data_IF_972052244980
#
_entry.id   IF_972052244980
#
_cell.length_a   1.000
_cell.length_b   1.000
_cell.length_c   1.000
_cell.angle_alpha   90.00
_cell.angle_beta   90.00
_cell.angle_gamma   90.00
#
_symmetry.space_group_name_H-M   'P 1'
#
loop_
_entity.id
_entity.type
_entity.pdbx_description
1 polymer ?
#
# COMPACT_ATOMS: atom_id res chain seq x y z
N UNK A 1 -5.86 18.11 -15.18
CA UNK A 1 -4.44 17.69 -15.39
C UNK A 1 -4.28 16.64 -14.19
N UNK A 2 -4.38 15.39 -14.53
CA UNK A 2 -4.45 14.44 -13.99
C UNK A 2 -3.31 14.52 -12.67
N UNK A 3 -3.33 14.49 -11.69
CA UNK A 3 -2.19 14.42 -10.60
C UNK A 3 -1.16 13.22 -10.91
N UNK A 4 0.10 13.77 -10.74
CA UNK A 4 1.36 12.08 -11.10
C UNK A 4 1.98 11.57 -9.71
N UNK A 5 2.80 10.80 -10.07
CA UNK A 5 2.88 10.01 -8.74
C UNK A 5 4.39 10.78 -8.30
N UNK A 6 4.65 11.48 -9.22
CA UNK A 6 5.76 12.86 -8.93
C UNK A 6 5.22 14.05 -7.79
N UNK A 7 4.02 14.19 -7.78
CA UNK A 7 3.35 14.72 -6.64
C UNK A 7 2.83 14.76 -5.74
N UNK A 8 3.11 13.06 -5.33
CA UNK A 8 2.82 12.70 -3.55
C UNK A 8 4.30 13.58 -2.68
N UNK A 9 3.88 13.94 -1.85
CA UNK A 9 5.30 14.39 -1.14
C UNK A 9 4.65 13.41 0.51
N UNK A 10 4.32 13.05 0.95
CA UNK A 10 3.55 11.97 1.75
C UNK A 10 2.97 10.66 1.77
N UNK A 11 3.97 9.69 2.46
CA UNK A 11 3.27 8.40 2.30
C UNK A 11 2.83 8.09 3.94
N UNK A 12 2.43 7.69 4.45
CA UNK A 12 1.98 7.30 5.59
C UNK A 12 1.38 6.16 5.54
N UNK A 13 1.97 4.89 5.78
CA UNK A 13 1.04 3.33 6.23
C UNK A 13 0.99 3.17 7.73
N UNK A 14 -0.63 2.64 8.18
CA UNK A 14 -0.40 2.13 9.91
C UNK A 14 -0.72 0.83 9.36
N UNK A 15 -0.19 0.30 10.59
CA UNK A 15 -0.12 -1.27 10.71
C UNK A 15 -0.57 -1.28 12.18
N UNK A 16 -1.31 -2.62 12.27
CA UNK A 16 -1.20 -3.17 13.73
C UNK A 16 0.00 -3.86 14.21
N UNK A 17 -0.54 -4.12 15.68
CA UNK A 17 0.47 -4.83 15.96
C UNK A 17 1.94 -3.92 16.72
N UNK A 18 2.49 -4.71 17.44
CA UNK A 18 3.72 -4.04 18.19
C UNK A 18 5.06 -4.00 17.13
N UNK A 19 5.02 -5.08 15.99
CA UNK A 19 6.01 -5.41 15.16
C UNK A 19 5.52 -5.18 13.85
N UNK A 20 6.18 -4.13 12.67
CA UNK A 20 5.76 -4.35 11.40
C UNK A 20 5.34 -5.22 10.67
N UNK A 21 4.39 -5.50 9.99
CA UNK A 21 3.81 -6.77 9.11
C UNK A 21 4.74 -6.35 8.16
N UNK A 22 5.24 -7.39 7.29
CA UNK A 22 6.03 -7.40 6.06
C UNK A 22 5.46 -6.74 4.41
N UNK A 23 4.13 -6.95 4.82
CA UNK A 23 3.05 -6.31 3.79
C UNK A 23 3.51 -4.99 3.48
N UNK A 24 3.08 -3.87 5.16
CA UNK A 24 3.41 -2.84 5.24
C UNK A 24 4.65 -2.05 4.54
N UNK A 25 6.05 -2.53 4.75
CA UNK A 25 7.22 -2.79 4.99
C UNK A 25 7.37 -2.74 2.93
N UNK A 26 6.86 -3.54 2.78
CA UNK A 26 6.97 -3.80 0.82
C UNK A 26 5.98 -2.89 0.72
N UNK A 27 4.76 -2.68 0.96
CA UNK A 27 4.48 -1.49 0.32
C UNK A 27 4.62 -0.04 0.22
N UNK A 28 5.09 0.26 1.27
CA UNK A 28 6.06 1.45 1.48
C UNK A 28 7.14 2.12 0.70
N UNK A 29 7.96 0.73 0.49
CA UNK A 29 9.10 0.85 -0.35
C UNK A 29 8.69 0.77 -1.71
N UNK A 30 7.77 0.09 -1.93
CA UNK A 30 6.88 0.41 -3.57
C UNK A 30 6.67 1.49 -3.89
N UNK A 31 5.97 1.77 -2.57
CA UNK A 31 5.27 3.22 -2.84
C UNK A 31 6.80 4.22 -3.11
N UNK A 32 7.32 4.52 -2.45
CA UNK A 32 8.62 4.86 -2.22
C UNK A 32 9.12 5.02 -3.22
N UNK A 33 9.49 4.19 -4.02
CA UNK A 33 10.29 4.01 -5.51
C UNK A 33 9.38 4.33 -6.64
N UNK A 34 7.95 4.20 -6.14
CA UNK A 34 7.02 4.73 -7.27
C UNK A 34 6.64 6.46 -7.32
N UNK A 35 6.94 6.87 -6.15
CA UNK A 35 6.81 8.57 -5.64
C UNK A 35 8.03 9.12 -5.35
N UNK A 36 8.71 8.75 -6.96
CA UNK A 36 9.96 9.67 -6.55
C UNK A 36 11.00 9.80 -5.79
N UNK A 37 11.00 8.78 -4.82
CA UNK A 37 11.93 8.19 -3.81
C UNK A 37 10.97 8.99 -2.15
N UNK A 38 9.83 9.24 -1.81
CA UNK A 38 9.30 10.06 -0.96
C UNK A 38 9.36 8.77 0.15
N UNK A 39 10.27 9.20 1.35
CA UNK A 39 10.39 8.42 2.77
C UNK A 39 9.35 8.01 3.16
N UNK A 40 8.63 6.76 3.35
CA UNK A 40 7.64 6.63 3.93
C UNK A 40 7.50 6.31 5.60
N UNK A 41 6.09 7.27 6.20
CA UNK A 41 5.80 7.07 7.24
C UNK A 41 5.07 5.92 7.95
N UNK A 42 5.65 5.24 8.68
CA UNK A 42 5.47 3.76 9.20
C UNK A 42 4.56 4.02 10.63
N UNK A 43 3.55 3.98 11.05
CA UNK A 43 2.65 4.24 11.86
C UNK A 43 2.01 3.05 12.82
N UNK A 44 2.53 2.79 13.86
CA UNK A 44 1.82 1.46 14.53
C UNK A 44 0.61 2.01 15.38
N UNK A 45 -0.16 0.73 15.15
CA UNK A 45 -1.75 0.91 15.75
C UNK A 45 -1.70 -0.63 17.00
N UNK A 46 -1.19 -0.57 18.12
CA UNK A 46 -0.66 -1.38 18.81
C UNK A 46 -2.11 -2.09 19.53
N UNK A 47 -2.95 -0.89 19.60
CA UNK A 47 -4.20 -2.12 19.94
C UNK A 47 -5.25 -2.98 18.61
N UNK A 48 -4.24 -2.88 17.62
CA UNK A 48 -5.32 -3.37 16.46
C UNK A 48 -4.45 -4.90 15.93
N UNK A 49 -4.93 -5.79 15.67
CA UNK A 49 -4.53 -6.61 15.04
C UNK A 49 -3.52 -7.05 13.92
N UNK A 50 -2.16 -7.37 13.95
CA UNK A 50 -1.19 -7.42 13.03
C UNK A 50 -1.52 -7.48 11.33
N UNK A 51 -1.57 -6.72 10.93
CA UNK A 51 -2.11 -5.72 9.76
C UNK A 51 -1.53 -5.08 8.93
N UNK A 52 -1.42 -4.77 7.68
CA UNK A 52 -1.94 -3.38 7.19
C UNK A 52 -3.06 -2.85 7.14
N UNK A 53 -3.35 -1.54 7.78
CA UNK A 53 -4.55 -1.36 8.10
C UNK A 53 -4.91 -0.23 7.14
N UNK A 54 -4.40 0.79 6.61
CA UNK A 54 -4.41 1.99 5.66
C UNK A 54 -2.93 2.57 5.14
N UNK A 55 -3.19 3.12 4.01
CA UNK A 55 -1.94 3.71 3.32
C UNK A 55 -2.59 5.37 2.76
N UNK A 56 -2.46 6.67 3.04
CA UNK A 56 -2.37 7.95 3.60
C UNK A 56 -1.17 8.14 1.93
N UNK A 57 -1.61 8.91 1.06
CA UNK A 57 -0.97 9.68 0.14
C UNK A 57 -1.38 11.04 0.12
N UNK A 58 -0.46 12.49 0.39
CA UNK A 58 -0.80 13.77 0.31
C UNK A 58 0.40 14.17 -0.74
N UNK A 59 -0.11 15.35 -1.39
CA UNK A 59 0.20 16.17 -2.42
C UNK A 59 -0.32 17.62 -2.85
N UNK A 60 0.14 18.50 -3.75
CA UNK A 60 -0.52 19.87 -4.18
C UNK A 60 -1.99 19.47 -4.66
N UNK A 61 -2.07 18.26 -5.06
CA UNK A 61 -3.10 17.54 -5.83
C UNK A 61 -4.13 16.29 -5.56
N UNK A 62 -3.09 15.78 -4.57
CA UNK A 62 -3.54 14.48 -4.30
C UNK A 62 -3.80 14.29 -2.55
N UNK A 63 -4.64 13.92 -2.30
CA UNK A 63 -5.11 13.61 -0.64
C UNK A 63 -5.97 12.08 -1.12
N UNK A 64 -5.01 11.02 -0.71
CA UNK A 64 -5.89 9.78 -1.09
C UNK A 64 -5.68 8.70 0.12
N UNK A 65 -6.97 8.41 0.78
CA UNK A 65 -6.69 7.21 1.50
C UNK A 65 -6.98 6.25 1.44
N UNK A 66 -5.90 4.88 1.33
CA UNK A 66 -6.61 3.03 0.88
C UNK A 66 -6.88 2.88 2.06
N UNK A 67 -8.07 2.00 2.67
CA UNK A 67 -8.17 1.44 3.70
C UNK A 67 -9.27 -0.32 3.30
N UNK A 68 -8.61 -1.52 4.47
CA UNK A 68 -9.91 -2.19 4.01
C UNK A 68 -11.23 -1.86 4.17
N UNK A 69 -12.10 -1.97 3.42
CA UNK A 69 -13.75 -1.73 3.81
C UNK A 69 -14.51 -2.72 4.26
N UNK A 70 -15.99 -2.38 4.29
CA UNK A 70 -16.70 -3.92 4.40
C UNK A 70 -16.46 -5.01 3.03
N UNK A 71 -17.31 -5.69 3.29
CA UNK A 71 -17.66 -7.27 2.55
C UNK A 71 -16.07 -7.41 1.63
N UNK A 72 -14.91 -7.38 2.27
CA UNK A 72 -13.93 -7.63 1.58
C UNK A 72 -13.50 -6.31 0.60
N UNK A 73 -13.81 -5.14 0.57
CA UNK A 73 -14.03 -4.23 -0.13
C UNK A 73 -12.52 -3.23 0.08
N UNK A 74 -11.97 -2.59 -1.03
CA UNK A 74 -10.64 -1.86 -0.52
C UNK A 74 -11.72 -0.33 -0.70
N UNK A 75 -11.32 0.29 0.76
CA UNK A 75 -11.38 1.77 0.26
C UNK A 75 -11.17 2.90 -0.14
N UNK A 76 -11.18 3.55 -1.04
CA UNK A 76 -10.73 4.72 -1.55
C UNK A 76 -11.29 5.91 -0.69
N UNK A 77 -10.56 7.12 0.07
CA UNK A 77 -11.13 8.32 0.11
C UNK A 77 -10.21 8.83 -0.32
N UNK A 78 -11.20 10.46 -1.23
CA UNK A 78 -10.07 11.22 -1.71
C UNK A 78 -10.98 12.54 -1.36
N UNK A 79 -10.51 13.33 -0.63
CA UNK A 79 -11.45 14.63 -0.50
C UNK A 79 -12.71 14.55 0.39
N UNK A 80 -13.94 14.76 0.06
CA UNK A 80 -15.00 14.31 0.64
C UNK A 80 -15.47 13.08 0.32
N UNK A 81 -15.08 12.18 -0.94
CA UNK A 81 -15.47 11.61 -1.85
C UNK A 81 -15.16 10.18 -0.92
N UNK A 82 -15.69 9.00 -1.17
CA UNK A 82 -15.42 7.93 -0.78
C UNK A 82 -15.83 7.03 -1.94
N UNK A 83 -15.13 6.16 -2.07
CA UNK A 83 -15.55 4.62 -3.35
C UNK A 83 -15.07 3.68 -2.71
N UNK A 84 -16.12 2.75 -3.26
CA UNK A 84 -15.27 1.24 -2.74
C UNK A 84 -15.24 0.36 -4.39
N UNK A 85 -13.56 -0.13 -3.94
CA UNK A 85 -13.47 -0.94 -5.18
C UNK A 85 -13.70 -2.90 -4.29
N UNK A 86 -14.98 -3.09 -5.38
CA UNK A 86 -14.80 -4.55 -4.46
C UNK A 86 -13.52 -5.58 -5.55
N UNK A 87 -12.39 -5.95 -4.27
CA UNK A 87 -11.77 -6.97 -4.92
C UNK A 87 -12.69 -8.20 -4.95
N UNK A 88 -12.91 -8.88 -6.38
CA UNK A 88 -13.09 -10.35 -6.88
C UNK A 88 -12.30 -11.36 -5.83
N UNK A 89 -13.57 -12.19 -5.09
CA UNK A 89 -12.87 -13.11 -4.84
C UNK A 89 -12.21 -13.82 -4.90
N UNK A 90 -10.63 -14.13 -4.35
CA UNK A 90 -9.48 -14.35 -4.83
C UNK A 90 -9.93 -15.91 -4.80
N UNK A 91 -9.92 -16.43 -5.74
CA UNK A 91 -10.57 -17.57 -6.26
C UNK A 91 -8.62 -18.23 -6.50
N UNK A 92 -8.45 -19.45 -6.12
CA UNK A 92 -7.46 -20.40 -6.19
C UNK A 92 -7.08 -20.09 -7.21
N UNK A 93 -7.68 -20.01 -8.91
CA UNK A 93 -6.61 -19.42 -10.14
C UNK A 93 -5.86 -17.72 -9.80
N UNK A 94 -6.82 -16.72 -9.43
CA UNK A 94 -5.54 -15.42 -8.89
C UNK A 94 -4.74 -15.38 -8.11
N UNK A 95 -5.01 -16.52 -6.71
CA UNK A 95 -3.85 -16.68 -5.78
C UNK A 95 -2.65 -17.14 -6.35
N UNK A 96 -2.88 -18.60 -7.15
CA UNK A 96 -1.35 -19.22 -7.89
C UNK A 96 -1.29 -18.12 -9.35
N UNK A 97 -2.13 -17.33 -9.69
CA UNK A 97 -1.23 -16.63 -10.78
C UNK A 97 -0.62 -15.73 -10.33
N UNK A 98 -0.44 -14.82 -9.10
CA UNK A 98 -0.29 -14.06 -8.19
C UNK A 98 1.25 -14.35 -7.56
N UNK A 99 1.45 -15.90 -6.93
CA UNK A 99 2.26 -16.26 -7.08
C UNK A 99 3.20 -17.35 -8.20
N UNK A 100 2.80 -17.06 -9.09
CA UNK A 100 3.51 -17.84 -10.57
C UNK A 100 4.16 -15.97 -11.19
N UNK A 101 3.54 -15.20 -10.62
CA UNK A 101 4.16 -13.93 -10.83
C UNK A 101 5.28 -13.74 -10.35
N UNK A 102 5.58 -13.93 -9.53
CA UNK A 102 6.60 -13.98 -8.13
C UNK A 102 7.71 -14.48 -8.81
N UNK A 103 7.42 -15.84 -9.54
CA UNK A 103 8.14 -17.18 -10.14
C UNK A 103 9.11 -16.16 -11.29
N UNK A 104 8.60 -15.14 -11.78
CA UNK A 104 9.24 -14.25 -12.68
C UNK A 104 9.67 -13.22 -12.09
N UNK A 105 11.00 -12.43 -12.82
CA UNK A 105 11.97 -11.63 -11.50
C UNK A 105 10.55 -10.53 -11.95
N UNK A 106 9.98 -10.05 -10.50
CA UNK A 106 9.43 -9.00 -11.26
C UNK A 106 10.18 -8.12 -10.74
N UNK A 107 10.29 -6.77 -11.13
CA UNK A 107 11.41 -5.99 -11.03
C UNK A 107 11.22 -4.82 -9.82
N UNK A 108 9.80 -4.61 -9.98
CA UNK A 108 9.14 -3.68 -8.50
C UNK A 108 8.60 -4.39 -7.61
N UNK A 109 9.07 -5.63 -7.37
CA UNK A 109 9.01 -6.68 -5.88
C UNK A 109 10.33 -6.82 -5.56
N UNK A 110 11.24 -6.49 -6.65
CA UNK A 110 12.39 -6.82 -6.06
C UNK A 110 13.19 -5.31 -5.61
N UNK A 111 13.08 -4.37 -6.08
CA UNK A 111 13.13 -2.99 -5.60
C UNK A 111 12.22 -2.42 -4.36
N UNK A 112 11.33 -3.22 -4.02
CA UNK A 112 10.43 -2.87 -3.43
C UNK A 112 11.36 -3.97 -1.91
N UNK A 113 11.58 -5.53 -2.56
CA UNK A 113 12.49 -6.16 -1.43
C UNK A 113 13.52 -5.12 -0.66
N UNK A 114 14.45 -4.91 -1.95
CA UNK A 114 15.64 -4.01 -1.46
C UNK A 114 15.51 -3.01 -0.58
N UNK A 115 14.58 -2.14 -1.02
CA UNK A 115 14.07 -1.22 -0.06
C UNK A 115 13.57 -1.44 1.77
N UNK A 116 12.59 -2.76 1.29
CA UNK A 116 12.20 -2.90 2.61
C UNK A 116 13.39 -3.56 3.46
N UNK A 117 14.24 -4.11 3.34
CA UNK A 117 15.53 -4.83 3.88
C UNK A 117 16.47 -3.63 3.97
N UNK A 118 16.62 -2.13 2.99
CA UNK A 118 16.83 -1.01 4.14
C UNK A 118 16.50 -0.39 5.01
N UNK A 119 15.07 -0.36 5.33
CA UNK A 119 14.15 0.38 6.46
C UNK A 119 14.84 -0.28 7.95
#
# INVERSE_FOLDING_TARGET
AGARADDVRRIVVEYGGASMPARAAYLGAWLSARCGGVRPEFVALPDRPRALWSVSLSGPDIDVRLSAGENETLQVQRGGFTTHAAFGALNDYLLLREELRILGRDAAYEEALRGALAL
#
